data_IF_982566853883
#
_entry.id   IF_982566853883
#
_cell.length_a   1.000
_cell.length_b   1.000
_cell.length_c   1.000
_cell.angle_alpha   90.00
_cell.angle_beta   90.00
_cell.angle_gamma   90.00
#
_symmetry.space_group_name_H-M   'P 1'
#
loop_
_entity.id
_entity.type
_entity.pdbx_description
1 polymer ?
#
# COMPACT_ATOMS: atom_id res chain seq x y z
N UNK A 1 1.95 -24.44 -7.97
CA UNK A 1 1.75 -25.61 -7.53
C UNK A 1 2.69 -26.46 -8.03
N UNK A 2 3.78 -27.35 -7.78
CA UNK A 2 4.63 -28.00 -8.68
C UNK A 2 6.13 -28.24 -8.53
N UNK A 3 6.92 -29.12 -9.00
CA UNK A 3 8.20 -29.23 -8.42
C UNK A 3 9.12 -28.46 -9.23
N UNK A 4 8.71 -27.17 -10.12
CA UNK A 4 9.49 -26.26 -10.17
C UNK A 4 9.24 -24.74 -9.10
N UNK A 5 8.25 -24.87 -8.14
CA UNK A 5 8.35 -24.11 -7.07
C UNK A 5 9.74 -24.17 -6.07
N UNK A 6 10.58 -25.06 -6.08
CA UNK A 6 11.49 -25.98 -5.32
C UNK A 6 12.35 -25.15 -6.00
N UNK A 7 13.49 -24.13 -5.64
CA UNK A 7 14.38 -23.72 -5.56
C UNK A 7 15.83 -24.38 -6.46
N UNK A 8 15.87 -25.52 -5.75
CA UNK A 8 16.74 -26.24 -5.69
C UNK A 8 16.68 -27.55 -7.43
N UNK A 9 15.70 -27.45 -7.59
CA UNK A 9 14.93 -28.27 -8.87
C UNK A 9 15.22 -27.05 -9.98
N UNK A 10 14.96 -25.39 -9.41
CA UNK A 10 15.07 -24.67 -10.85
C UNK A 10 16.59 -24.17 -10.92
N UNK A 11 17.23 -24.58 -9.61
CA UNK A 11 18.79 -24.31 -10.33
C UNK A 11 19.75 -25.05 -11.07
N UNK A 12 19.20 -26.78 -10.24
CA UNK A 12 19.25 -27.88 -11.31
C UNK A 12 18.64 -27.47 -12.64
N UNK A 13 17.97 -27.24 -12.82
CA UNK A 13 17.41 -27.20 -14.10
C UNK A 13 18.25 -26.10 -15.24
N UNK A 14 18.79 -25.25 -14.35
CA UNK A 14 19.85 -24.34 -15.21
C UNK A 14 21.21 -24.46 -15.06
N UNK A 15 21.19 -25.42 -14.44
CA UNK A 15 23.03 -26.11 -14.39
C UNK A 15 23.76 -26.01 -15.96
N UNK A 16 24.59 -26.08 -15.69
CA UNK A 16 25.76 -26.25 -17.01
C UNK A 16 25.37 -27.91 -17.20
N UNK A 17 25.94 -28.77 -16.52
CA UNK A 17 25.45 -30.33 -16.89
C UNK A 17 23.77 -30.91 -17.63
N UNK A 18 22.67 -30.11 -17.00
CA UNK A 18 21.24 -30.43 -17.14
C UNK A 18 21.05 -29.15 -18.81
N UNK A 19 21.39 -27.99 -18.64
CA UNK A 19 20.82 -26.46 -19.66
C UNK A 19 21.75 -27.21 -20.74
N UNK A 20 23.14 -27.24 -20.54
CA UNK A 20 24.21 -27.25 -21.67
C UNK A 20 24.60 -28.61 -22.22
N UNK A 21 24.87 -29.33 -21.55
CA UNK A 21 25.39 -30.61 -21.40
C UNK A 21 24.15 -31.65 -21.81
N UNK A 22 23.03 -31.47 -21.57
CA UNK A 22 22.04 -31.74 -21.56
C UNK A 22 22.01 -33.34 -21.22
N UNK A 23 22.65 -33.68 -19.76
CA UNK A 23 22.62 -34.31 -19.06
C UNK A 23 21.41 -34.95 -17.58
N UNK A 24 21.66 -35.68 -17.15
CA UNK A 24 20.47 -36.01 -15.55
C UNK A 24 21.52 -34.76 -15.05
N UNK A 25 20.59 -34.14 -14.18
CA UNK A 25 20.60 -33.54 -12.73
C UNK A 25 21.20 -35.03 -12.08
N UNK A 26 21.76 -34.25 -11.14
CA UNK A 26 21.94 -34.87 -10.04
C UNK A 26 20.85 -34.75 -9.03
N UNK A 27 20.85 -35.86 -7.97
CA UNK A 27 19.82 -36.55 -7.62
C UNK A 27 19.20 -35.20 -6.57
N UNK A 28 17.90 -34.44 -6.66
CA UNK A 28 17.33 -33.13 -6.25
C UNK A 28 16.73 -33.84 -4.87
N UNK A 29 16.69 -33.65 -3.90
CA UNK A 29 15.90 -34.14 -2.93
C UNK A 29 14.87 -32.52 -1.91
N UNK A 30 13.46 -33.00 -2.47
CA UNK A 30 12.51 -32.67 -1.98
C UNK A 30 11.93 -32.30 -0.66
N UNK A 31 12.43 -33.41 -0.19
CA UNK A 31 11.94 -33.67 1.33
C UNK A 31 12.45 -34.93 2.16
N UNK A 32 12.04 -35.53 3.01
CA UNK A 32 12.35 -37.13 3.86
C UNK A 32 12.19 -37.60 3.09
N UNK A 33 11.09 -38.46 2.29
CA UNK A 33 10.97 -39.46 1.25
C UNK A 33 10.97 -38.60 0.00
N UNK A 34 11.20 -37.45 -0.67
CA UNK A 34 10.70 -37.19 -2.19
C UNK A 34 12.17 -36.70 -2.87
N UNK A 35 12.50 -37.37 -3.69
CA UNK A 35 13.58 -37.16 -4.51
C UNK A 35 13.33 -36.72 -6.12
N UNK A 36 13.71 -35.82 -7.04
CA UNK A 36 13.10 -36.02 -8.06
C UNK A 36 14.86 -35.74 -9.07
N UNK A 37 14.90 -36.16 -9.92
CA UNK A 37 16.18 -36.07 -11.35
C UNK A 37 15.21 -35.52 -12.39
N UNK A 38 15.83 -34.53 -12.98
CA UNK A 38 15.31 -33.58 -14.44
C UNK A 38 16.34 -33.79 -15.18
N UNK A 39 15.25 -33.99 -16.34
CA UNK A 39 16.58 -33.63 -17.69
C UNK A 39 15.67 -32.24 -18.80
N UNK A 40 16.96 -31.96 -19.12
CA UNK A 40 16.42 -31.12 -20.56
C UNK A 40 15.87 -31.75 -21.64
N UNK A 41 14.72 -31.35 -21.74
CA UNK A 41 13.91 -32.08 -23.07
C UNK A 41 14.49 -30.85 -24.59
N UNK A 42 13.43 -29.17 -23.96
CA UNK A 42 13.88 -28.35 -25.12
C UNK A 42 13.95 -27.55 -24.07
N UNK A 43 14.57 -26.47 -24.73
CA UNK A 43 15.22 -25.30 -24.07
C UNK A 43 14.98 -24.03 -24.62
N UNK A 44 13.90 -23.34 -24.49
CA UNK A 44 13.46 -21.95 -24.96
C UNK A 44 14.17 -21.11 -24.95
N UNK A 45 14.99 -20.06 -24.84
CA UNK A 45 16.24 -19.03 -24.68
C UNK A 45 14.98 -18.13 -24.36
N UNK A 46 15.23 -17.14 -23.20
CA UNK A 46 14.24 -16.22 -22.72
C UNK A 46 14.28 -15.01 -23.80
N UNK A 47 13.38 -14.79 -23.91
CA UNK A 47 13.15 -13.80 -24.99
C UNK A 47 12.38 -12.60 -25.15
N UNK A 48 12.75 -11.35 -25.39
CA UNK A 48 11.32 -10.39 -25.27
C UNK A 48 10.23 -10.72 -25.85
N UNK A 49 9.02 -11.07 -25.07
CA UNK A 49 7.83 -10.70 -25.90
C UNK A 49 7.87 -9.50 -26.43
N UNK A 50 7.14 -9.51 -27.65
CA UNK A 50 6.67 -8.82 -28.89
C UNK A 50 6.05 -7.82 -28.32
N UNK A 51 5.66 -6.78 -29.03
CA UNK A 51 4.57 -5.48 -28.52
C UNK A 51 3.41 -6.68 -29.16
N UNK A 52 3.05 -7.44 -30.29
CA UNK A 52 1.94 -8.21 -30.66
C UNK A 52 1.75 -9.32 -29.52
N UNK A 53 2.45 -10.00 -28.78
CA UNK A 53 1.99 -11.00 -28.07
C UNK A 53 1.62 -10.18 -26.73
N UNK A 54 2.23 -9.00 -26.06
CA UNK A 54 1.55 -8.22 -24.85
C UNK A 54 1.12 -6.99 -25.34
N UNK A 55 0.42 -7.34 -26.73
CA UNK A 55 -0.18 -5.82 -27.35
C UNK A 55 -1.86 -5.77 -26.31
N UNK A 56 -2.73 -6.81 -25.89
CA UNK A 56 -4.09 -7.07 -25.28
C UNK A 56 -3.88 -6.71 -23.66
N UNK A 57 -2.76 -6.98 -23.43
CA UNK A 57 -2.40 -6.69 -21.77
C UNK A 57 -1.99 -5.44 -21.67
N UNK A 58 -1.37 -4.56 -22.34
CA UNK A 58 -0.84 -3.26 -22.59
C UNK A 58 -2.04 -2.53 -22.64
N UNK A 59 -2.78 -2.71 -23.81
CA UNK A 59 -4.13 -2.26 -24.30
C UNK A 59 -5.08 -2.11 -22.41
N UNK A 60 -5.15 -3.51 -21.92
CA UNK A 60 -5.89 -2.98 -20.49
C UNK A 60 -4.93 -2.33 -19.80
N UNK A 61 -3.67 -2.43 -19.55
CA UNK A 61 -3.51 -1.92 -17.99
C UNK A 61 -3.45 -0.36 -18.72
N UNK A 62 -3.53 0.34 -19.94
CA UNK A 62 -3.48 1.53 -20.18
C UNK A 62 -4.71 2.16 -20.38
N UNK A 63 -5.81 1.09 -20.90
CA UNK A 63 -7.20 1.49 -20.67
C UNK A 63 -7.60 1.74 -19.09
N UNK A 64 -7.05 0.44 -18.31
CA UNK A 64 -7.10 0.69 -16.73
C UNK A 64 -6.50 2.42 -15.89
N UNK A 65 -5.51 2.42 -16.89
CA UNK A 65 -5.07 3.65 -16.47
C UNK A 65 -5.25 5.41 -16.74
N UNK A 66 -6.29 4.78 -17.76
CA UNK A 66 -6.59 6.07 -18.41
C UNK A 66 -7.79 5.98 -17.39
N UNK A 67 -8.77 5.43 -17.09
CA UNK A 67 -10.25 5.34 -16.31
C UNK A 67 -9.59 5.69 -15.43
N UNK A 68 -8.72 5.55 -14.37
CA UNK A 68 -8.51 5.97 -12.59
C UNK A 68 -8.00 7.64 -13.08
N UNK A 69 -7.04 7.72 -13.98
CA UNK A 69 -6.96 9.37 -14.42
C UNK A 69 -8.39 9.96 -14.40
N UNK A 70 -8.90 9.71 -15.39
CA UNK A 70 -9.98 10.13 -15.58
C UNK A 70 -11.39 10.46 -14.89
N UNK A 71 -10.81 9.74 -13.99
CA UNK A 71 -11.86 9.33 -12.44
C UNK A 71 -11.49 10.37 -11.46
N UNK A 72 -10.27 10.41 -11.10
CA UNK A 72 -9.75 11.10 -10.28
C UNK A 72 -9.91 12.39 -11.21
N UNK A 73 -9.78 13.25 -12.20
CA UNK A 73 -9.69 14.29 -12.88
C UNK A 73 -10.99 14.62 -12.94
N UNK A 74 -12.32 13.24 -12.59
CA UNK A 74 -13.67 14.01 -12.56
C UNK A 74 -13.78 14.38 -10.49
N UNK A 75 -13.50 13.72 -9.98
CA UNK A 75 -13.60 14.15 -8.76
C UNK A 75 -13.30 14.88 -8.25
N UNK A 76 -11.69 15.55 -8.56
CA UNK A 76 -11.30 16.76 -8.73
C UNK A 76 -11.93 18.12 -9.42
N UNK A 77 -12.43 17.71 -10.41
CA UNK A 77 -13.74 18.70 -10.83
C UNK A 77 -14.98 19.01 -10.63
N UNK A 78 -15.51 17.88 -9.90
CA UNK A 78 -16.15 17.79 -8.45
C UNK A 78 -16.16 18.60 -7.30
N UNK A 79 -15.00 18.03 -6.92
CA UNK A 79 -14.14 19.12 -5.66
C UNK A 79 -14.23 20.63 -5.88
N UNK A 80 -14.12 20.43 -7.16
CA UNK A 80 -14.08 22.64 -7.41
C UNK A 80 -15.46 23.06 -7.36
N UNK A 81 -16.56 22.41 -7.56
CA UNK A 81 -17.72 22.72 -7.44
C UNK A 81 -18.49 23.02 -6.33
N UNK A 82 -18.21 22.57 -5.20
CA UNK A 82 -18.24 22.32 -3.73
C UNK A 82 -17.70 23.21 -3.34
N UNK A 83 -18.53 24.33 -2.98
CA UNK A 83 -18.29 25.93 -2.39
C UNK A 83 -19.10 25.93 -1.64
N UNK A 84 -18.74 26.53 -0.58
CA UNK A 84 -19.79 26.34 1.07
C UNK A 84 -21.35 27.04 0.89
N UNK A 85 -21.70 27.07 -0.28
CA UNK A 85 -23.38 27.25 -0.55
C UNK A 85 -23.95 26.49 -2.10
N UNK A 86 -22.89 25.49 -1.78
CA UNK A 86 -23.05 24.32 -2.69
C UNK A 86 -23.80 23.50 -2.16
N UNK A 87 -25.01 22.47 -2.71
CA UNK A 87 -25.45 21.41 -2.19
C UNK A 87 -25.01 20.20 -2.56
N UNK A 88 -23.89 19.48 -1.64
CA UNK A 88 -23.23 18.88 -1.68
C UNK A 88 -24.19 17.53 -2.40
N UNK A 89 -25.05 17.09 -1.94
CA UNK A 89 -25.61 16.11 -2.73
C UNK A 89 -26.36 16.36 -4.58
N UNK A 90 -26.78 17.67 -4.36
CA UNK A 90 -27.16 18.10 -5.57
C UNK A 90 -25.95 18.14 -6.84
N UNK A 91 -25.05 18.21 -6.21
CA UNK A 91 -23.55 18.15 -6.98
C UNK A 91 -23.04 16.57 -7.33
N UNK A 92 -23.21 15.68 -6.52
CA UNK A 92 -22.65 14.25 -6.62
C UNK A 92 -24.05 13.32 -7.61
N UNK A 93 -25.17 13.78 -7.40
CA UNK A 93 -26.42 13.46 -8.21
C UNK A 93 -25.91 14.10 -10.05
N UNK A 94 -26.05 15.38 -10.21
CA UNK A 94 -25.50 15.79 -11.52
C UNK A 94 -24.09 15.33 -11.94
N UNK A 95 -23.51 14.27 -11.10
CA UNK A 95 -22.42 13.79 -11.65
C UNK A 95 -22.37 12.45 -12.12
N UNK A 96 -23.34 11.94 -11.32
CA UNK A 96 -24.00 10.34 -11.75
C UNK A 96 -22.53 9.64 -10.28
N UNK A 97 -22.69 10.49 -9.46
CA UNK A 97 -22.13 9.98 -8.30
C UNK A 97 -22.88 9.24 -7.11
N UNK A 98 -22.53 7.99 -6.54
CA UNK A 98 -23.10 7.72 -4.88
C UNK A 98 -23.05 8.52 -4.15
N UNK A 99 -24.24 9.40 -3.64
CA UNK A 99 -23.97 10.20 -2.78
C UNK A 99 -24.20 9.30 -1.18
N UNK A 100 -23.50 9.91 -0.52
CA UNK A 100 -23.43 8.87 1.29
C UNK A 100 -23.82 10.40 1.92
N UNK A 101 -24.98 10.10 2.75
CA UNK A 101 -25.15 10.94 3.49
C UNK A 101 -24.45 11.60 4.65
N UNK A 102 -24.40 12.44 4.94
CA UNK A 102 -23.37 13.13 6.13
C UNK A 102 -23.61 12.50 7.63
N UNK A 103 -22.57 12.37 7.77
CA UNK A 103 -22.54 10.92 9.66
C UNK A 103 -21.14 11.78 10.11
N UNK A 104 -21.25 12.12 11.67
CA UNK A 104 -20.70 12.18 12.57
C UNK A 104 -19.47 11.06 12.81
N UNK A 105 -18.72 11.02 12.52
CA UNK A 105 -17.63 9.94 13.19
C UNK A 105 -16.46 10.52 13.65
N UNK A 106 -15.94 9.33 13.77
CA UNK A 106 -14.51 9.46 15.30
C UNK A 106 -13.35 9.07 14.41
N UNK A 107 -12.37 9.29 14.39
CA UNK A 107 -10.92 8.94 13.94
C UNK A 107 -10.99 7.64 14.00
N UNK A 108 -11.44 6.89 14.99
CA UNK A 108 -11.48 5.56 15.34
C UNK A 108 -12.40 4.49 15.22
N UNK A 109 -13.64 5.20 14.21
CA UNK A 109 -15.17 4.80 14.21
C UNK A 109 -14.56 3.58 12.94
N UNK A 110 -14.40 2.06 13.06
CA UNK A 110 -14.32 1.26 12.21
C UNK A 110 -15.75 0.63 12.02
N UNK A 111 -16.39 0.65 12.27
CA UNK A 111 -17.98 -0.07 12.33
C UNK A 111 -18.36 1.55 11.16
N UNK A 112 -17.81 2.22 10.55
CA UNK A 112 -18.86 2.91 9.67
C UNK A 112 -19.36 2.55 8.68
N UNK A 113 -20.34 2.59 7.74
CA UNK A 113 -20.17 2.21 6.37
C UNK A 113 -19.59 2.80 5.71
N UNK A 114 -18.65 3.71 5.70
CA UNK A 114 -17.53 4.17 5.11
C UNK A 114 -16.51 3.65 4.96
N UNK A 115 -15.74 3.30 4.07
CA UNK A 115 -14.12 2.76 3.91
C UNK A 115 -13.31 3.97 4.53
N UNK A 116 -12.36 2.96 5.34
CA UNK A 116 -11.50 3.20 6.60
C UNK A 116 -10.17 4.58 6.16
N UNK A 117 -9.67 4.29 4.97
CA UNK A 117 -9.57 5.01 3.73
C UNK A 117 -10.01 6.65 3.87
N UNK A 118 -11.42 6.46 3.51
CA UNK A 118 -12.17 7.61 3.38
C UNK A 118 -12.11 8.77 4.92
N UNK A 119 -12.34 7.69 5.76
CA UNK A 119 -12.11 7.92 6.68
C UNK A 119 -10.69 9.51 7.43
N UNK A 120 -9.88 8.10 7.52
CA UNK A 120 -8.29 8.71 7.41
C UNK A 120 -7.82 9.83 6.55
N UNK A 121 -8.36 9.83 5.34
CA UNK A 121 -8.74 11.13 4.36
C UNK A 121 -9.36 12.72 4.99
N UNK A 122 -10.17 12.25 5.63
CA UNK A 122 -11.11 13.19 5.82
C UNK A 122 -10.24 14.25 7.29
N UNK A 123 -9.86 13.04 7.94
CA UNK A 123 -9.40 13.25 9.61
C UNK A 123 -7.51 14.38 9.14
N UNK A 124 -7.15 13.72 7.72
CA UNK A 124 -6.02 14.10 7.27
C UNK A 124 -6.22 15.58 6.42
N UNK A 125 -7.19 16.06 6.11
CA UNK A 125 -7.45 17.53 5.78
C UNK A 125 -7.10 18.03 6.78
N UNK A 126 -6.43 19.75 6.20
CA UNK A 126 -7.00 20.76 6.78
C UNK A 126 -7.95 21.20 7.02
N UNK A 127 -8.80 22.06 8.50
CA UNK A 127 -9.76 22.60 9.12
C UNK A 127 -9.82 23.28 7.78
N UNK A 128 -10.58 23.29 7.47
CA UNK A 128 -11.48 24.57 6.19
C UNK A 128 -11.58 25.58 7.48
N UNK A 129 -11.53 26.91 7.11
CA UNK A 129 -11.99 28.22 7.83
C UNK A 129 -13.95 28.36 7.65
N UNK A 130 -14.24 28.46 8.96
CA UNK A 130 -15.90 28.72 9.01
C UNK A 130 -16.53 29.25 8.17
N UNK A 131 -17.63 28.09 7.70
CA UNK A 131 -18.27 28.20 6.65
C UNK A 131 -18.03 27.63 5.12
N UNK A 132 -16.89 27.14 5.11
CA UNK A 132 -16.31 26.60 4.03
C UNK A 132 -16.24 24.91 3.95
N UNK A 133 -16.28 24.32 2.52
CA UNK A 133 -15.84 22.91 2.49
C UNK A 133 -14.46 22.51 2.61
N UNK A 134 -14.00 21.55 2.98
CA UNK A 134 -12.34 21.26 2.83
C UNK A 134 -13.34 20.10 2.18
N UNK A 135 -12.35 19.44 0.97
CA UNK A 135 -12.93 18.43 -0.33
C UNK A 135 -11.84 17.61 -0.48
N UNK A 136 -11.23 16.70 -1.12
CA UNK A 136 -10.03 15.83 -1.03
C UNK A 136 -10.78 14.73 -1.88
N UNK A 137 -10.52 14.09 -3.05
CA UNK A 137 -10.35 12.97 -3.81
C UNK A 137 -9.17 12.08 -3.47
N UNK A 138 -9.61 10.83 -3.77
CA UNK A 138 -8.94 9.33 -3.08
C UNK A 138 -9.25 8.18 -3.81
N UNK A 139 -8.42 7.63 -4.04
CA UNK A 139 -8.78 5.74 -4.63
C UNK A 139 -8.74 5.05 -3.58
N UNK A 140 -9.82 4.40 -3.89
CA UNK A 140 -10.38 3.58 -2.87
C UNK A 140 -9.38 2.06 -3.02
N UNK A 141 -9.38 1.19 -2.45
CA UNK A 141 -9.07 0.00 -2.47
C UNK A 141 -9.79 -1.28 -3.27
N UNK A 142 -10.86 -1.17 -3.69
CA UNK A 142 -11.70 -1.29 -4.41
C UNK A 142 -12.18 -0.81 -5.91
N UNK A 143 -11.18 0.15 -6.29
CA UNK A 143 -10.86 0.91 -7.48
C UNK A 143 -11.52 1.66 -8.15
N UNK A 144 -12.57 1.99 -6.84
CA UNK A 144 -13.23 3.39 -6.92
C UNK A 144 -12.82 4.58 -7.10
N UNK A 145 -12.99 5.56 -7.33
CA UNK A 145 -12.22 7.18 -6.60
C UNK A 145 -13.90 7.77 -5.72
N UNK A 146 -13.17 8.09 -4.44
CA UNK A 146 -14.32 8.79 -3.50
C UNK A 146 -13.76 10.22 -3.31
N UNK A 147 -14.79 11.23 -3.40
CA UNK A 147 -15.19 12.57 -3.05
C UNK A 147 -14.91 12.89 -1.49
N UNK A 148 -13.98 12.88 -0.67
CA UNK A 148 -14.54 13.36 0.70
C UNK A 148 -15.02 14.97 1.17
N UNK A 149 -16.03 15.21 1.27
CA UNK A 149 -16.56 16.40 2.32
C UNK A 149 -16.55 16.42 3.22
N UNK A 150 -15.77 17.35 3.88
CA UNK A 150 -15.92 17.78 5.64
C UNK A 150 -16.48 19.01 5.81
N UNK A 151 -17.97 19.12 6.23
CA UNK A 151 -18.43 20.30 6.30
C UNK A 151 -18.53 20.74 7.57
N UNK A 152 -18.41 20.19 9.23
CA UNK A 152 -18.12 20.29 10.05
C UNK A 152 -17.12 19.52 10.94
N UNK A 153 -15.99 20.58 11.75
CA UNK A 153 -15.44 19.65 12.61
C UNK A 153 -15.92 19.41 14.20
N UNK A 154 -16.39 18.74 14.79
CA UNK A 154 -16.73 18.98 16.26
C UNK A 154 -15.19 18.65 17.42
N UNK A 155 -14.56 19.30 17.83
CA UNK A 155 -13.52 19.25 18.95
C UNK A 155 -13.74 18.34 20.19
N UNK A 156 -13.43 17.01 19.98
CA UNK A 156 -13.43 16.23 21.39
C UNK A 156 -13.72 17.14 23.04
N UNK A 157 -14.39 17.27 23.38
CA UNK A 157 -14.13 17.48 24.98
C UNK A 157 -13.23 16.88 25.61
N UNK A 158 -12.18 17.64 26.53
CA UNK A 158 -11.44 16.44 27.06
C UNK A 158 -12.31 16.30 28.89
N UNK A 159 -12.73 16.63 29.46
CA UNK A 159 -13.52 16.62 30.27
C UNK A 159 -14.70 15.31 29.83
N UNK A 160 -14.43 14.77 28.90
CA UNK A 160 -15.75 13.71 28.46
C UNK A 160 -15.05 12.75 28.88
N UNK A 161 -13.45 12.77 28.67
CA UNK A 161 -12.51 11.54 28.34
C UNK A 161 -12.63 10.82 29.46
N UNK A 162 -12.63 9.12 29.48
CA UNK A 162 -12.65 8.50 30.55
C UNK A 162 -11.18 8.22 31.33
N UNK A 163 -11.35 8.58 32.96
CA UNK A 163 -9.66 8.19 33.43
C UNK A 163 -9.11 6.74 32.91
N UNK A 164 -9.67 6.09 32.77
CA UNK A 164 -8.90 5.03 32.19
C UNK A 164 -8.68 4.97 30.85
N UNK A 165 -8.90 5.88 29.73
CA UNK A 165 -8.63 6.57 27.94
C UNK A 165 -7.60 7.42 28.60
N UNK A 166 -7.74 8.31 29.49
CA UNK A 166 -6.59 9.52 29.78
C UNK A 166 -5.23 8.52 30.52
N UNK A 167 -5.31 7.58 30.98
CA UNK A 167 -4.15 6.42 31.38
C UNK A 167 -3.19 5.81 30.26
N UNK A 168 -4.62 5.11 29.20
CA UNK A 168 -4.13 5.02 28.17
C UNK A 168 -3.15 5.30 27.30
N UNK A 169 -3.72 6.57 27.27
CA UNK A 169 -3.25 7.96 26.35
C UNK A 169 -1.63 8.16 27.02
N UNK A 170 -1.55 8.28 28.19
CA UNK A 170 -0.41 9.22 28.99
C UNK A 170 0.25 7.70 28.51
N UNK A 171 0.20 6.33 28.68
CA UNK A 171 1.28 5.18 28.25
C UNK A 171 1.96 5.35 27.18
N UNK A 172 0.68 5.35 26.34
CA UNK A 172 1.35 5.44 24.49
C UNK A 172 2.00 6.50 24.29
N UNK A 173 1.78 7.43 24.34
CA UNK A 173 2.92 9.01 24.96
C UNK A 173 4.03 8.37 25.60
N UNK A 174 4.13 7.76 26.48
CA UNK A 174 5.10 7.57 27.25
C UNK A 174 6.37 6.47 26.47
N UNK A 175 5.20 5.74 25.94
CA UNK A 175 5.86 4.67 24.81
C UNK A 175 6.56 5.23 23.47
N UNK A 176 5.86 6.43 22.97
CA UNK A 176 6.55 6.72 21.74
C UNK A 176 7.61 7.39 22.10
N UNK A 177 7.55 8.30 23.49
CA UNK A 177 9.03 9.07 23.56
C UNK A 177 9.87 8.63 23.97
N UNK A 178 9.79 7.20 24.72
CA UNK A 178 11.08 6.07 25.55
C UNK A 178 11.53 5.62 23.83
N UNK A 179 10.76 5.54 23.05
CA UNK A 179 11.12 4.66 21.81
C UNK A 179 12.09 5.96 21.09
N UNK A 180 11.61 7.41 20.42
CA UNK A 180 12.34 8.12 19.89
C UNK A 180 13.45 8.85 21.01
N UNK A 181 13.68 8.53 22.09
CA UNK A 181 14.78 8.60 22.98
C UNK A 181 15.50 7.47 22.93
N UNK A 182 15.47 6.92 23.15
CA UNK A 182 16.48 5.39 22.81
C UNK A 182 17.23 5.37 21.30
N UNK A 183 15.89 5.32 20.02
CA UNK A 183 16.79 5.73 18.93
C UNK A 183 17.71 6.94 18.53
N UNK A 184 17.55 7.80 19.21
CA UNK A 184 18.41 9.53 19.20
C UNK A 184 19.82 8.87 20.36
N UNK A 185 19.26 8.51 21.87
CA UNK A 185 20.52 7.61 22.27
C UNK A 185 21.40 6.55 21.35
N UNK A 186 20.97 5.91 21.05
CA UNK A 186 21.49 4.69 20.12
C UNK A 186 22.02 5.44 19.24
N UNK A 187 21.62 6.57 18.08
CA UNK A 187 22.33 7.35 17.29
C UNK A 187 23.59 7.97 17.69
N UNK A 188 23.58 8.82 18.69
CA UNK A 188 24.61 9.33 19.23
C UNK A 188 25.82 8.42 19.60
N UNK A 189 25.26 7.10 20.62
CA UNK A 189 26.34 6.14 20.90
C UNK A 189 27.00 5.52 19.50
N UNK A 190 26.07 5.36 18.54
CA UNK A 190 26.97 5.08 17.22
C UNK A 190 27.73 5.95 16.61
N UNK A 191 27.71 6.94 16.58
CA UNK A 191 28.53 8.17 16.34
C UNK A 191 29.57 8.62 16.97
N UNK A 192 29.70 8.17 18.35
CA UNK A 192 30.67 8.54 19.23
C UNK A 192 31.64 7.81 19.43
N UNK A 193 31.30 6.21 18.77
CA UNK A 193 32.11 4.97 18.82
C UNK A 193 32.68 4.79 18.20
N UNK A 194 33.87 4.57 17.75
CA UNK A 194 35.02 4.60 16.77
C UNK A 194 34.87 2.81 16.12
N UNK A 195 33.72 2.98 15.34
CA UNK A 195 33.15 1.66 14.80
C UNK A 195 33.87 1.83 13.10
N UNK A 196 34.44 1.18 12.75
CA UNK A 196 34.83 0.67 11.32
C UNK A 196 34.10 -0.41 10.93
N UNK A 197 32.79 0.07 9.90
CA UNK A 197 32.15 -0.57 9.02
C UNK A 197 32.56 -1.31 7.79
N UNK A 198 33.45 -2.40 7.55
CA UNK A 198 33.24 -2.82 6.70
C UNK A 198 32.43 -2.97 5.41
N UNK A 199 32.21 -2.30 4.75
CA UNK A 199 31.20 -1.67 3.79
C UNK A 199 31.20 -3.01 2.41
N UNK A 200 32.05 -3.82 2.34
CA UNK A 200 32.25 -5.16 1.74
C UNK A 200 31.83 -6.57 2.08
N UNK A 201 31.27 -6.75 2.98
CA UNK A 201 30.54 -7.63 3.60
C UNK A 201 29.37 -6.94 3.74
N UNK A 202 28.72 -5.69 4.00
CA UNK A 202 27.29 -5.67 4.56
C UNK A 202 26.36 -5.60 3.21
N UNK A 203 27.27 -5.83 1.55
CA UNK A 203 26.22 -5.49 0.56
C UNK A 203 26.12 -7.17 0.52
N UNK A 204 26.97 -8.19 1.21
CA UNK A 204 26.62 -9.43 0.70
C UNK A 204 25.22 -10.15 1.57
N UNK A 205 25.23 -9.11 2.60
CA UNK A 205 24.20 -9.62 4.06
C UNK A 205 22.70 -8.84 3.93
N UNK A 206 22.34 -8.37 2.89
CA UNK A 206 20.66 -8.15 2.41
C UNK A 206 20.41 -9.29 1.42
N UNK A 207 19.33 -9.83 2.29
CA UNK A 207 18.24 -10.73 1.73
C UNK A 207 17.73 -10.57 0.52
#
# INVERSE_FOLDING_TARGET
MGIAANEKVRQAAFSKEVLKQKLNSNLIELGVNHAVVIRVDQHEPATQLTLAEVKDQIATTLKDQAIDTALADAAKNIGKKLTADADPQAVATAAGATWVAPVWLKRTARDAPIPAEAIQAAFALAPAPDGQLASKALALSDGNEALVVVKAIKDGDPATISEQDKEALSAQIQQAQAQQTLGVLLKALRDEAKITINQKAEKTATP
#
